data_IF_421284401099
#
_entry.id   IF_421284401099
#
_cell.length_a   1.000
_cell.length_b   1.000
_cell.length_c   1.000
_cell.angle_alpha   90.00
_cell.angle_beta   90.00
_cell.angle_gamma   90.00
#
_symmetry.space_group_name_H-M   'P 1'
#
loop_
_entity.id
_entity.type
_entity.pdbx_description
1 polymer ?
#
# COMPACT_ATOMS: atom_id res chain seq x y z
N UNK A 1 -8.56 4.07 -13.21
CA UNK A 1 -7.47 3.98 -12.89
C UNK A 1 -7.03 4.72 -12.20
N UNK A 2 -7.11 6.19 -11.73
CA UNK A 2 -6.36 6.74 -10.55
C UNK A 2 -6.63 5.88 -8.95
N UNK A 3 -7.09 5.06 -8.83
CA UNK A 3 -6.70 3.86 -7.20
C UNK A 3 -5.33 3.27 -7.72
N UNK A 4 -5.30 2.89 -8.85
CA UNK A 4 -4.26 1.60 -8.73
C UNK A 4 -2.52 2.54 -8.99
N UNK A 5 -2.84 3.45 -9.47
CA UNK A 5 -1.16 4.31 -8.77
C UNK A 5 -0.87 4.99 -7.91
N UNK A 6 -2.18 5.28 -6.40
CA UNK A 6 -1.25 5.65 -5.59
C UNK A 6 -0.41 4.12 -4.73
N UNK A 7 -1.00 2.95 -4.55
CA UNK A 7 -0.02 2.03 -4.13
C UNK A 7 1.35 2.14 -4.45
N UNK A 8 1.42 2.30 -6.42
CA UNK A 8 2.29 2.17 -7.11
C UNK A 8 3.81 3.34 -6.40
N UNK A 9 2.84 4.46 -6.19
CA UNK A 9 3.62 5.77 -6.00
C UNK A 9 4.54 5.37 -4.19
N UNK A 10 3.45 4.63 -3.44
CA UNK A 10 4.35 4.80 -2.25
C UNK A 10 4.91 3.79 -2.18
N UNK A 11 4.51 2.83 -2.86
CA UNK A 11 5.97 1.65 -2.60
C UNK A 11 7.36 1.77 -3.58
N UNK A 12 7.15 2.42 -4.56
CA UNK A 12 8.12 3.37 -5.45
C UNK A 12 9.20 4.37 -4.26
N UNK A 13 8.40 5.15 -3.67
CA UNK A 13 9.09 6.22 -2.44
C UNK A 13 9.66 5.36 -1.52
N UNK A 14 9.12 4.14 -0.87
CA UNK A 14 9.33 3.70 0.12
C UNK A 14 10.54 2.83 -0.45
N UNK A 15 10.57 2.30 -1.41
CA UNK A 15 11.53 1.72 -1.74
C UNK A 15 13.02 2.52 -2.23
N UNK A 16 12.75 3.09 -2.88
CA UNK A 16 14.01 3.93 -3.27
C UNK A 16 14.42 5.15 -2.14
N UNK A 17 13.76 5.17 -0.82
CA UNK A 17 13.99 5.58 0.17
C UNK A 17 14.91 4.58 1.28
N UNK A 18 14.45 3.24 1.03
CA UNK A 18 14.84 1.55 1.76
C UNK A 18 16.39 1.68 0.43
N UNK A 19 16.93 1.60 -0.48
CA UNK A 19 18.01 2.18 -1.11
C UNK A 19 18.78 2.97 -0.93
N UNK A 20 18.13 4.25 -0.53
CA UNK A 20 18.92 5.24 -0.52
C UNK A 20 19.73 5.21 1.63
N UNK A 21 18.80 4.26 2.08
CA UNK A 21 19.79 4.10 3.54
C UNK A 21 20.18 3.32 3.59
N UNK A 22 20.83 2.13 2.65
CA UNK A 22 21.73 1.02 2.27
C UNK A 22 23.24 1.66 2.22
N UNK A 23 23.01 2.65 1.32
CA UNK A 23 24.43 3.00 0.86
C UNK A 23 24.71 3.98 1.97
N UNK A 24 24.18 4.37 3.20
CA UNK A 24 24.54 5.22 4.23
C UNK A 24 24.56 4.08 5.08
N UNK A 25 23.88 2.93 5.64
CA UNK A 25 24.03 2.16 6.83
C UNK A 25 24.04 0.47 6.47
N UNK A 26 24.78 0.02 5.13
CA UNK A 26 24.90 -1.04 4.91
C UNK A 26 24.34 -2.07 5.46
N UNK A 27 23.65 -2.36 5.93
CA UNK A 27 22.77 -3.53 6.87
C UNK A 27 21.70 -4.24 5.46
N UNK A 28 22.40 -4.98 4.88
CA UNK A 28 21.41 -5.79 3.74
C UNK A 28 19.82 -6.35 4.13
N UNK A 29 20.19 -7.32 5.50
CA UNK A 29 19.15 -7.63 6.42
C UNK A 29 17.65 -6.91 6.21
N UNK A 30 17.94 -5.85 6.95
CA UNK A 30 17.23 -4.56 6.94
C UNK A 30 16.73 -3.90 5.82
N UNK A 31 17.43 -3.70 4.86
CA UNK A 31 16.80 -3.03 3.71
C UNK A 31 16.49 -4.27 3.07
N UNK A 32 16.40 -5.48 2.83
CA UNK A 32 15.37 -6.33 2.24
C UNK A 32 14.22 -6.72 3.17
N UNK A 33 14.17 -6.61 3.85
CA UNK A 33 12.68 -6.53 5.25
C UNK A 33 12.09 -4.86 4.31
N UNK A 34 13.23 -3.46 4.70
CA UNK A 34 12.22 -2.51 4.14
C UNK A 34 11.37 -2.53 2.70
N UNK A 35 12.29 -3.19 1.93
CA UNK A 35 11.61 -3.46 0.37
C UNK A 35 10.13 -4.08 0.27
N UNK A 36 10.64 -5.78 0.91
CA UNK A 36 9.59 -6.72 0.84
C UNK A 36 8.17 -5.94 0.94
N UNK A 37 8.05 -5.10 2.50
CA UNK A 37 6.96 -4.81 2.98
C UNK A 37 6.04 -3.82 1.85
N UNK A 38 6.71 -2.81 1.46
CA UNK A 38 5.93 -2.15 1.04
C UNK A 38 5.85 -2.55 -0.56
N UNK A 39 6.51 -3.61 -0.92
CA UNK A 39 6.15 -4.18 -2.44
C UNK A 39 5.33 -5.07 -2.02
N UNK A 40 5.25 -5.75 -1.23
CA UNK A 40 4.16 -6.30 -0.69
C UNK A 40 2.24 -6.13 -0.65
N UNK A 41 2.69 -4.95 0.62
CA UNK A 41 1.46 -4.18 0.30
C UNK A 41 0.97 -3.26 -0.55
N UNK A 42 1.57 -2.96 -1.96
CA UNK A 42 1.06 -2.43 -3.06
C UNK A 42 0.93 -4.02 -4.32
N UNK A 43 0.94 -4.88 -4.06
CA UNK A 43 0.91 -6.25 -4.74
C UNK A 43 -0.52 -5.96 -3.95
N UNK A 44 -0.64 -6.64 -2.91
CA UNK A 44 -1.51 -7.04 -2.04
C UNK A 44 -2.94 -5.73 -2.36
N UNK A 45 -2.64 -4.29 -2.38
CA UNK A 45 -3.54 -3.48 -2.66
C UNK A 45 -4.08 -3.53 -3.89
N UNK A 46 -2.99 -3.75 -5.11
CA UNK A 46 -3.46 -3.82 -6.46
C UNK A 46 -4.45 -5.05 -6.79
N UNK A 47 -4.19 -6.26 -6.32
CA UNK A 47 -5.20 -7.34 -6.36
C UNK A 47 -6.54 -7.63 -5.84
N UNK A 48 -6.41 -6.58 -4.47
CA UNK A 48 -8.02 -6.22 -3.83
C UNK A 48 -8.66 -5.07 -4.73
N UNK A 49 -8.32 -4.35 -5.46
CA UNK A 49 -8.59 -3.32 -6.40
C UNK A 49 -9.16 -4.00 -7.55
N UNK A 50 -8.61 -5.54 -8.06
CA UNK A 50 -9.06 -5.80 -9.05
C UNK A 50 -10.15 -6.67 -8.33
N UNK A 51 -10.34 -7.35 -6.89
CA UNK A 51 -11.33 -8.02 -6.89
C UNK A 51 -12.65 -7.49 -6.37
N UNK A 52 -12.59 -5.40 -5.64
CA UNK A 52 -13.53 -5.16 -5.45
C UNK A 52 -14.41 -4.30 -6.10
N UNK A 53 -15.88 -3.91 -5.50
CA UNK A 53 -16.32 -2.71 -6.12
C UNK A 53 -16.03 -1.30 -6.36
N UNK A 54 -15.90 -0.99 -7.57
CA UNK A 54 -15.38 0.28 -7.76
C UNK A 54 -16.58 1.37 -6.89
N UNK A 55 -16.07 1.68 -5.59
CA UNK A 55 -17.24 2.17 -4.99
C UNK A 55 -16.88 2.97 -3.53
N UNK A 56 -16.40 1.81 -3.06
CA UNK A 56 -16.07 1.90 -1.79
C UNK A 56 -14.98 2.86 -1.49
N UNK A 57 -14.89 3.88 -0.64
CA UNK A 57 -13.84 4.91 -0.35
C UNK A 57 -13.07 5.89 -1.42
N UNK A 58 -13.73 6.19 -2.47
CA UNK A 58 -13.31 6.89 -3.85
C UNK A 58 -12.26 8.20 -3.23
N UNK A 59 -13.14 8.78 -2.43
CA UNK A 59 -12.21 10.04 -1.92
C UNK A 59 -10.96 9.93 -0.91
N UNK A 60 -11.25 8.96 -0.11
CA UNK A 60 -9.79 8.41 0.65
C UNK A 60 -8.75 7.75 -0.35
N UNK A 61 -9.19 7.44 -1.77
CA UNK A 61 -8.01 6.77 -2.64
C UNK A 61 -7.55 8.21 -3.07
N UNK A 62 -8.45 8.80 -3.73
CA UNK A 62 -7.74 9.91 -4.20
C UNK A 62 -6.92 10.97 -3.01
N UNK A 63 -7.29 11.01 -2.14
CA UNK A 63 -6.59 11.25 -0.75
C UNK A 63 -5.32 11.18 -0.45
N UNK A 64 -5.22 9.57 -0.67
CA UNK A 64 -4.06 8.11 -0.62
C UNK A 64 -3.01 8.66 -1.97
N UNK A 65 -3.56 9.11 -3.08
CA UNK A 65 -3.42 9.42 -4.40
C UNK A 65 -1.85 10.11 -4.38
N UNK A 66 -2.79 11.96 -4.18
CA UNK A 66 -2.63 12.82 -3.48
C UNK A 66 -1.12 12.97 -2.31
N UNK A 67 -1.24 12.46 -1.88
CA UNK A 67 -0.23 12.29 -0.59
C UNK A 67 1.05 11.25 -0.87
N UNK A 68 0.85 10.12 -1.54
CA UNK A 68 1.81 9.66 -2.14
C UNK A 68 2.52 10.21 -3.50
N UNK A 69 1.44 10.98 -4.33
CA UNK A 69 2.34 11.83 -5.34
C UNK A 69 3.29 13.06 -4.56
N UNK A 70 3.28 13.63 -3.52
CA UNK A 70 3.47 14.43 -2.94
C UNK A 70 5.01 13.87 -2.34
N UNK A 71 5.15 12.76 -1.64
CA UNK A 71 5.64 11.85 -0.85
C UNK A 71 6.94 11.48 -1.85
N UNK A 72 6.56 11.21 -3.13
CA UNK A 72 7.02 10.75 -4.24
C UNK A 72 7.74 11.54 -4.71
N UNK A 73 7.18 12.94 -5.08
CA UNK A 73 8.29 14.06 -5.66
C UNK A 73 9.05 14.81 -4.45
N UNK A 74 9.32 14.60 -3.24
CA UNK A 74 9.76 14.85 -2.36
C UNK A 74 10.97 14.47 -1.95
N UNK A 75 10.56 12.77 -2.75
CA UNK A 75 11.69 11.89 -2.74
C UNK A 75 13.26 12.05 -4.07
N UNK A 76 12.31 12.40 -4.87
CA UNK A 76 12.74 12.53 -6.38
C UNK A 76 13.95 14.04 -5.94
N UNK A 77 13.08 15.04 -5.19
CA UNK A 77 14.08 16.32 -4.75
C UNK A 77 14.89 15.93 -4.29
N UNK A 78 14.98 15.26 -3.11
CA UNK A 78 16.00 14.98 -1.65
C UNK A 78 16.76 14.24 -2.96
N UNK A 79 16.29 13.01 -3.89
CA UNK A 79 17.56 12.00 -4.53
C UNK A 79 18.04 12.96 -5.24
N UNK A 80 17.85 13.84 -6.36
CA UNK A 80 18.57 14.44 -6.62
C UNK A 80 18.97 15.71 -6.11
N UNK A 81 19.67 15.27 -4.79
CA UNK A 81 20.44 16.36 -4.12
C UNK A 81 20.54 17.92 -3.58
N UNK A 82 19.07 18.33 -4.53
CA UNK A 82 18.73 19.68 -4.30
C UNK A 82 18.33 20.06 -2.67
N UNK A 83 17.54 18.53 -1.90
CA UNK A 83 17.68 19.22 -0.73
C UNK A 83 17.49 17.61 -0.16
N UNK A 84 18.96 17.67 0.25
CA UNK A 84 19.46 16.40 1.54
C UNK A 84 18.74 15.55 2.98
N UNK A 85 18.07 16.75 3.05
CA UNK A 85 17.19 15.81 4.59
C UNK A 85 15.80 15.20 3.97
N UNK A 86 15.77 15.28 2.84
CA UNK A 86 14.40 14.63 1.93
C UNK A 86 15.45 13.09 1.20
N UNK A 87 16.42 12.95 1.26
CA UNK A 87 16.85 11.62 0.17
C UNK A 87 18.47 11.44 1.24
N UNK A 88 18.77 10.05 2.32
CA UNK A 88 17.72 8.73 2.43
C UNK A 88 16.61 9.85 3.41
N UNK A 89 15.85 9.55 3.71
CA UNK A 89 14.73 10.19 5.03
C UNK A 89 13.96 9.01 5.64
N UNK A 90 13.95 8.67 6.79
CA UNK A 90 13.18 7.56 7.79
C UNK A 90 11.85 7.76 7.77
N UNK A 91 11.44 9.46 7.75
CA UNK A 91 10.12 10.12 8.09
C UNK A 91 9.93 9.58 6.83
N UNK A 92 10.51 9.69 5.40
CA UNK A 92 9.39 9.80 4.32
C UNK A 92 9.37 8.15 3.94
N UNK A 93 10.11 7.39 4.47
CA UNK A 93 10.12 5.90 3.99
C UNK A 93 8.66 5.47 5.37
N UNK A 94 8.96 5.70 6.66
CA UNK A 94 7.75 5.59 7.18
C UNK A 94 6.33 6.19 7.07
N UNK A 95 6.18 7.29 6.54
CA UNK A 95 5.01 7.66 6.06
C UNK A 95 4.45 7.06 4.61
N UNK A 96 5.53 7.10 3.54
CA UNK A 96 4.49 6.25 2.77
C UNK A 96 4.22 4.55 2.82
N UNK A 97 5.19 3.57 3.93
CA UNK A 97 4.79 2.73 3.83
C UNK A 97 3.52 2.75 4.94
N UNK A 98 3.29 3.71 5.85
CA UNK A 98 1.75 3.63 6.70
C UNK A 98 1.02 4.06 5.99
N UNK A 99 0.76 5.21 4.69
CA UNK A 99 -0.48 5.22 4.22
C UNK A 99 -0.51 4.09 2.89
N UNK A 100 0.25 3.86 2.31
CA UNK A 100 0.34 2.25 1.75
C UNK A 100 -0.23 1.10 2.86
N UNK A 101 -0.10 0.85 4.25
CA UNK A 101 -0.59 -0.05 4.88
C UNK A 101 -2.17 0.52 4.73
N UNK A 102 -2.84 2.06 5.06
CA UNK A 102 -4.27 2.26 5.25
C UNK A 102 -4.17 2.19 3.94
N UNK A 103 -4.22 2.33 2.49
CA UNK A 103 -4.10 1.81 1.46
C UNK A 103 -5.26 -0.11 1.72
N UNK A 104 -4.32 -0.51 1.71
CA UNK A 104 -4.78 -1.69 1.77
C UNK A 104 -6.20 -2.33 2.79
N UNK A 105 -5.51 -1.55 4.03
CA UNK A 105 -6.70 -1.78 4.92
C UNK A 105 -7.87 -1.32 4.11
N UNK A 106 -7.89 -0.03 3.94
CA UNK A 106 -9.48 0.36 3.20
C UNK A 106 -10.15 -0.68 2.07
N UNK A 107 -8.94 -0.77 1.04
CA UNK A 107 -9.72 -1.99 0.55
C UNK A 107 -9.75 -3.31 0.65
N UNK A 108 -9.42 -3.61 1.78
CA UNK A 108 -9.92 -5.34 2.58
C UNK A 108 -11.34 -4.89 2.92
N UNK A 109 -11.04 -3.53 3.57
CA UNK A 109 -12.58 -2.78 4.41
C UNK A 109 -13.75 -2.70 3.53
N UNK A 110 -13.86 -2.46 2.12
CA UNK A 110 -13.54 -2.00 1.15
C UNK A 110 -14.66 -3.68 0.23
N UNK A 111 -13.82 -4.75 0.53
CA UNK A 111 -14.47 -6.12 -0.39
C UNK A 111 -15.06 -6.88 0.31
N UNK A 112 -16.48 -6.62 -0.53
CA UNK A 112 -17.67 -7.81 0.27
C UNK A 112 -16.85 -9.17 0.84
N UNK A 113 -17.47 -9.40 2.29
CA UNK A 113 -17.17 -10.51 2.84
C UNK A 113 -18.20 -11.56 1.72
N UNK A 114 -17.69 -12.39 0.70
CA UNK A 114 -18.17 -13.07 0.42
C UNK A 114 -18.86 -13.95 1.50
N UNK A 115 -20.43 -13.93 1.29
CA UNK A 115 -21.67 -14.39 2.52
C UNK A 115 -21.20 -15.98 2.43
N UNK A 116 -20.61 -16.94 3.34
CA UNK A 116 -21.02 -17.95 3.43
C UNK A 116 -22.04 -18.78 3.39
N UNK A 117 -22.78 -18.79 2.12
CA UNK A 117 -23.76 -19.37 2.01
C UNK A 117 -23.79 -20.24 1.22
N UNK A 118 -22.79 -21.27 0.94
CA UNK A 118 -22.79 -22.66 0.92
C UNK A 118 -22.59 -23.38 1.86
N UNK A 119 -23.41 -23.26 3.04
CA UNK A 119 -23.83 -23.79 3.85
C UNK A 119 -25.29 -24.32 3.22
N UNK A 120 -25.43 -26.19 2.97
CA UNK A 120 -26.87 -25.82 2.58
C UNK A 120 -27.51 -26.68 3.90
N UNK A 121 -28.87 -25.67 4.20
CA UNK A 121 -29.42 -26.10 5.06
C UNK A 121 -30.35 -27.43 4.95
N UNK A 122 -30.25 -28.04 5.81
CA UNK A 122 -30.25 -29.57 5.49
C UNK A 122 -31.84 -29.42 6.22
N UNK A 123 -33.19 -29.37 5.32
CA UNK A 123 -33.82 -29.48 5.29
C UNK A 123 -34.41 -30.05 6.69
N UNK A 124 -35.87 -29.64 7.58
CA UNK A 124 -36.25 -30.30 8.44
C UNK A 124 -37.24 -31.57 8.27
N UNK A 125 -36.27 -32.76 8.23
CA UNK A 125 -36.55 -34.24 8.49
C UNK A 125 -38.46 -33.98 9.51
N UNK A 126 -38.90 -34.59 8.59
CA UNK A 126 -40.64 -34.75 9.02
C UNK A 126 -40.45 -35.85 9.53
N UNK A 127 -41.13 -35.46 10.95
CA UNK A 127 -41.47 -36.71 12.42
C UNK A 127 -42.34 -37.74 11.27
N UNK A 128 -42.22 -38.74 11.29
CA UNK A 128 -42.90 -39.88 11.40
C UNK A 128 -42.30 -41.52 11.55
#
# INVERSE_FOLDING_TARGET
MTSLLAPLLLAATAVIQALGRYEYHQNGITVVGQMLFPIFFAVLALFLARRGERGAFGTAHLGLLVLGGILFVLTLVGWNGTVPQLYPSVGIYYAAFALLAVQAALRIAGTPRRRREDAPSEGPSPRG
#
